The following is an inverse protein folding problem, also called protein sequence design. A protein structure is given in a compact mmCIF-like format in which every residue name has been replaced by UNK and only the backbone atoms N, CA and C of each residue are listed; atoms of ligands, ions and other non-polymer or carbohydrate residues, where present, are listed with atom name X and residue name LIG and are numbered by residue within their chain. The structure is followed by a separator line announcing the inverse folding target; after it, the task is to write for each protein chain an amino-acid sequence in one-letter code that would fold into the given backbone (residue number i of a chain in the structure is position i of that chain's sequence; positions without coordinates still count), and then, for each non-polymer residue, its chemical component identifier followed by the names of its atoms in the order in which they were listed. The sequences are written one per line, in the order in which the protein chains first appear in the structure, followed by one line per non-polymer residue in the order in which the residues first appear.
data_IF_969636001296
#
_entry.id   IF_969636001296
#
_cell.length_a   1.000
_cell.length_b   1.000
_cell.length_c   1.000
_cell.angle_alpha   90.00
_cell.angle_beta   90.00
_cell.angle_gamma   90.00
#
_symmetry.space_group_name_H-M   'P 1'
#
loop_
_entity.id
_entity.type
_entity.pdbx_description
1 polymer ?
#
# COMPACT_ATOMS: atom_id res chain seq x y z
N UNK A 1 -5.07 -4.15 7.41
CA UNK A 1 -4.70 -5.67 7.53
C UNK A 1 -4.77 -5.67 9.01
N UNK A 2 -3.48 -5.35 9.69
CA UNK A 2 -4.10 -4.86 11.39
C UNK A 2 -5.33 -5.26 12.09
N UNK A 3 -5.79 -4.41 12.35
CA UNK A 3 -7.52 -4.49 12.73
C UNK A 3 -7.53 -5.98 12.15
N UNK A 4 -8.16 -6.02 11.25
CA UNK A 4 -8.65 -7.54 10.56
C UNK A 4 -8.33 -8.42 11.13
N UNK A 5 -6.67 -8.82 11.10
CA UNK A 5 -5.93 -10.06 12.36
C UNK A 5 -6.36 -9.75 13.64
N UNK A 6 -6.46 -8.78 13.65
CA UNK A 6 -6.65 -8.33 15.40
C UNK A 6 -8.12 -8.82 15.88
N UNK A 7 -9.02 -8.31 15.13
CA UNK A 7 -10.29 -8.22 15.17
C UNK A 7 -10.08 -10.60 15.03
N UNK A 8 -10.01 -10.97 13.74
CA UNK A 8 -10.25 -12.04 13.66
C UNK A 8 -9.28 -12.97 14.66
N UNK A 9 -8.04 -12.80 15.30
CA UNK A 9 -7.09 -13.38 16.20
C UNK A 9 -8.31 -13.18 17.81
N UNK A 10 -8.72 -12.64 18.50
CA UNK A 10 -9.78 -12.36 19.50
C UNK A 10 -11.18 -12.83 18.98
N UNK A 11 -11.06 -13.37 17.93
CA UNK A 11 -12.99 -13.85 17.41
C UNK A 11 -13.69 -13.30 17.66
N UNK A 12 -13.60 -11.63 17.22
CA UNK A 12 -14.79 -10.74 16.92
C UNK A 12 -15.51 -10.80 15.79
N UNK A 13 -14.31 -11.01 14.44
CA UNK A 13 -14.99 -11.07 13.10
C UNK A 13 -14.54 -12.22 12.72
N UNK A 14 -15.48 -12.82 11.66
CA UNK A 14 -15.06 -14.11 11.62
C UNK A 14 -14.52 -14.69 10.29
N UNK A 15 -13.01 -15.39 10.06
CA UNK A 15 -12.29 -15.30 8.64
C UNK A 15 -13.32 -14.86 7.34
N UNK A 16 -14.25 -15.32 7.71
CA UNK A 16 -15.20 -14.71 6.14
C UNK A 16 -15.60 -13.72 5.80
N UNK A 17 -15.80 -13.10 7.28
CA UNK A 17 -15.76 -12.00 6.87
C UNK A 17 -14.43 -10.58 6.72
N UNK A 18 -13.76 -11.32 7.56
CA UNK A 18 -12.39 -10.89 7.14
C UNK A 18 -11.85 -11.05 5.81
N UNK A 19 -11.59 -12.03 4.78
CA UNK A 19 -11.66 -11.49 3.29
C UNK A 19 -12.50 -10.77 2.94
N UNK A 20 -13.87 -10.82 3.18
CA UNK A 20 -15.17 -10.18 2.11
C UNK A 20 -14.19 -8.56 2.64
N UNK A 21 -14.29 -8.43 3.64
CA UNK A 21 -13.46 -6.57 3.76
C UNK A 21 -12.47 -6.53 3.53
N UNK A 22 -11.44 -7.25 3.09
CA UNK A 22 -10.11 -7.12 2.22
C UNK A 22 -10.57 -7.18 1.03
N UNK A 23 -11.42 -7.84 0.36
CA UNK A 23 -11.72 -8.11 -0.86
C UNK A 23 -12.44 -6.84 -1.40
N UNK A 24 -13.33 -6.06 -0.55
CA UNK A 24 -14.38 -5.25 -0.62
C UNK A 24 -13.05 -3.66 -0.64
N UNK A 25 -12.61 -3.79 0.21
CA UNK A 25 -11.74 -2.15 0.17
C UNK A 25 -10.75 -2.45 -0.54
N UNK A 26 -9.66 -3.08 -1.08
CA UNK A 26 -8.99 -3.70 -1.84
C UNK A 26 -10.08 -3.33 -3.52
N UNK A 27 -10.74 -3.57 -3.44
CA UNK A 27 -11.64 -3.15 -5.26
C UNK A 27 -12.02 -1.61 -4.97
N UNK A 28 -11.93 -1.48 -4.12
CA UNK A 28 -12.82 0.25 -4.04
C UNK A 28 -11.56 1.03 -4.03
N UNK A 29 -10.50 0.72 -3.58
CA UNK A 29 -9.40 1.26 -3.09
C UNK A 29 -8.57 1.61 -4.50
N UNK A 30 -8.82 -0.07 -5.56
CA UNK A 30 -8.26 0.13 -6.88
C UNK A 30 -9.34 1.01 -7.56
N UNK A 31 -10.84 1.26 -7.24
CA UNK A 31 -12.12 2.12 -7.95
C UNK A 31 -11.56 3.40 -7.80
N UNK A 32 -11.45 3.90 -6.42
CA UNK A 32 -10.63 5.73 -6.25
C UNK A 32 -10.16 5.59 -6.76
N UNK A 33 -8.28 5.01 -6.79
CA UNK A 33 -7.34 5.21 -7.94
C UNK A 33 -7.76 5.37 -8.86
N UNK A 34 -8.18 4.72 -9.79
CA UNK A 34 -8.94 4.93 -11.05
C UNK A 34 -9.54 6.22 -10.93
N UNK A 35 -10.13 6.24 -10.46
CA UNK A 35 -11.11 7.85 -10.24
C UNK A 35 -10.43 9.06 -10.62
N UNK A 36 -9.35 8.84 -9.41
CA UNK A 36 -8.18 10.22 -9.18
C UNK A 36 -7.34 10.28 -10.28
N UNK A 37 -7.07 9.14 -10.91
CA UNK A 37 -6.15 9.05 -12.33
C UNK A 37 -7.10 9.36 -13.64
N UNK A 38 -8.01 8.88 -13.42
CA UNK A 38 -9.34 9.72 -14.43
C UNK A 38 -9.05 11.65 -14.34
N UNK A 39 -9.05 11.74 -13.16
CA UNK A 39 -9.14 13.56 -13.04
C UNK A 39 -7.97 14.03 -13.45
N UNK A 40 -6.95 13.25 -13.25
CA UNK A 40 -5.60 13.46 -12.86
C UNK A 40 -5.40 14.02 -14.45
N UNK A 41 -5.80 13.07 -15.78
CA UNK A 41 -5.85 12.53 -16.81
C UNK A 41 -6.22 14.19 -17.41
N UNK A 42 -7.11 14.92 -16.80
CA UNK A 42 -7.75 15.88 -17.59
C UNK A 42 -7.49 17.56 -17.00
N UNK A 43 -6.07 17.28 -16.28
CA UNK A 43 -5.50 18.01 -15.70
C UNK A 43 -4.31 19.14 -16.24
N UNK A 44 -4.18 19.98 -16.44
CA UNK A 44 -2.70 20.87 -17.45
C UNK A 44 -1.82 20.05 -16.58
N UNK A 45 -1.01 20.24 -15.45
CA UNK A 45 -0.52 19.37 -14.77
C UNK A 45 -0.34 17.93 -15.16
N UNK A 46 -1.08 17.24 -15.94
CA UNK A 46 -0.90 15.77 -16.49
C UNK A 46 -0.26 15.69 -17.97
N UNK A 47 -0.56 17.00 -18.64
CA UNK A 47 -0.54 17.38 -19.84
C UNK A 47 1.59 17.23 -20.33
N UNK A 48 1.70 18.12 -18.82
CA UNK A 48 3.42 18.43 -18.92
C UNK A 48 4.06 17.37 -18.87
N UNK A 49 3.26 15.98 -18.41
CA UNK A 49 4.13 14.69 -18.09
C UNK A 49 4.69 14.36 -19.54
N UNK A 50 6.43 13.81 -19.34
CA UNK A 50 7.12 13.57 -20.31
C UNK A 50 8.16 12.16 -19.82
N UNK A 51 8.52 11.51 -20.75
CA UNK A 51 9.50 10.50 -20.43
C UNK A 51 10.47 11.22 -19.28
N UNK A 52 10.86 12.19 -18.99
CA UNK A 52 12.15 12.65 -17.87
C UNK A 52 11.10 13.25 -16.41
N UNK A 53 10.12 13.01 -16.66
CA UNK A 53 9.00 13.71 -15.63
C UNK A 53 9.31 12.20 -14.30
N UNK A 54 9.61 12.62 -12.89
CA UNK A 54 9.64 11.82 -11.76
C UNK A 54 8.64 11.00 -11.97
N UNK A 55 8.06 10.90 -12.08
CA UNK A 55 6.28 10.00 -11.71
C UNK A 55 6.32 8.40 -12.96
N UNK A 56 7.31 8.72 -13.95
CA UNK A 56 7.77 8.07 -15.57
C UNK A 56 8.91 7.21 -14.80
N UNK A 57 10.19 8.00 -14.17
CA UNK A 57 11.27 7.20 -13.68
C UNK A 57 10.64 6.38 -12.01
N UNK A 58 9.93 7.00 -11.40
CA UNK A 58 9.10 5.81 -9.85
C UNK A 58 9.08 5.07 -10.44
N UNK A 59 7.74 4.76 -12.05
CA UNK A 59 6.92 3.21 -12.34
C UNK A 59 7.73 2.93 -13.02
N UNK A 60 8.84 3.38 -14.03
CA UNK A 60 10.05 2.65 -14.50
C UNK A 60 10.29 1.26 -13.56
N UNK A 61 10.99 2.00 -12.54
CA UNK A 61 11.86 1.46 -11.52
C UNK A 61 10.83 0.01 -10.90
N UNK A 62 9.76 0.54 -10.53
CA UNK A 62 8.95 -0.37 -9.87
C UNK A 62 8.75 -1.62 -10.55
N UNK A 63 7.93 -1.31 -12.20
CA UNK A 63 8.30 -2.44 -13.32
C UNK A 63 9.08 -3.50 -13.13
N UNK A 64 10.29 -3.06 -13.20
CA UNK A 64 11.76 -3.16 -13.48
C UNK A 64 11.97 -4.20 -11.81
N UNK A 65 11.34 -4.40 -10.98
CA UNK A 65 11.55 -4.95 -10.07
C UNK A 65 11.25 -6.66 -9.66
N UNK A 66 12.09 -7.59 -9.81
CA UNK A 66 11.66 -9.17 -9.51
C UNK A 66 10.77 -9.20 -8.61
N UNK A 67 10.07 -10.16 -8.30
CA UNK A 67 9.04 -11.05 -7.72
C UNK A 67 9.48 -10.92 -6.32
N UNK A 68 10.80 -11.32 -5.97
CA UNK A 68 11.21 -11.30 -4.56
C UNK A 68 11.51 -10.10 -4.15
N UNK A 69 11.95 -8.99 -4.75
CA UNK A 69 12.36 -7.10 -4.34
C UNK A 69 10.47 -6.79 -4.05
N UNK A 70 10.05 -7.30 -5.30
CA UNK A 70 8.48 -6.93 -4.36
C UNK A 70 8.04 -7.40 -3.75
N UNK A 71 7.84 -8.66 -3.26
CA UNK A 71 7.55 -9.25 -1.86
C UNK A 71 8.05 -8.84 -0.74
N UNK A 72 9.51 -8.74 -0.68
CA UNK A 72 9.93 -8.60 0.84
C UNK A 72 10.01 -6.44 0.79
N UNK A 73 9.83 -5.97 -0.41
CA UNK A 73 9.28 -4.77 0.23
C UNK A 73 8.40 -3.99 0.00
N UNK A 74 6.73 -5.04 -0.04
CA UNK A 74 6.04 -4.97 0.14
C UNK A 74 5.85 -5.30 1.87
N UNK A 75 6.26 -6.00 2.30
CA UNK A 75 6.73 -7.11 3.99
C UNK A 75 6.84 -5.04 4.63
N UNK A 76 7.76 -4.73 4.44
CA UNK A 76 8.49 -3.14 5.04
C UNK A 76 7.54 -2.33 4.76
N UNK A 77 7.27 -2.15 3.65
CA UNK A 77 6.05 -1.25 3.58
C UNK A 77 4.51 -1.11 4.79
N UNK A 78 4.55 -2.50 4.60
CA UNK A 78 3.12 -2.50 5.66
C UNK A 78 3.59 -2.33 7.15
N UNK A 79 4.95 -2.94 7.26
CA UNK A 79 4.98 -2.60 8.81
C UNK A 79 5.62 -1.18 9.08
N UNK A 80 5.87 -0.56 7.95
CA UNK A 80 5.67 1.27 8.30
C UNK A 80 4.68 1.39 8.52
N UNK A 81 3.47 1.20 7.40
CA UNK A 81 2.81 1.90 7.46
C UNK A 81 1.43 1.69 8.79
N UNK A 82 1.81 0.06 9.19
CA UNK A 82 0.73 -0.34 10.78
C UNK A 82 1.94 0.28 11.91
N UNK A 83 2.90 0.32 11.82
CA UNK A 83 4.00 1.43 13.01
C UNK A 83 2.95 2.60 12.95
N UNK A 84 2.56 3.20 11.60
CA UNK A 84 2.15 5.11 11.85
C UNK A 84 0.88 4.96 12.49
N UNK A 85 -0.16 3.68 11.73
CA UNK A 85 -1.39 3.63 12.69
C UNK A 85 -1.21 3.42 14.05
N UNK A 86 -0.21 2.46 14.78
CA UNK A 86 -0.29 2.17 16.15
C UNK A 86 0.50 3.41 16.49
N UNK A 87 1.29 4.40 16.18
CA UNK A 87 1.30 5.56 16.20
C UNK A 87 0.65 6.77 16.85
N UNK A 88 -0.60 6.38 15.49
CA UNK A 88 -1.59 7.07 15.54
C UNK A 88 -3.01 7.24 16.84
N UNK A 89 -2.59 5.79 16.96
CA UNK A 89 -3.45 5.54 18.21
C UNK A 89 -2.63 5.47 19.59
N UNK A 90 -2.01 5.31 19.95
CA UNK A 90 -1.22 5.24 21.14
C UNK A 90 -0.64 6.59 21.78
N UNK A 91 -0.25 7.73 20.85
CA UNK A 91 -0.14 8.75 21.27
C UNK A 91 -0.75 9.56 21.55
N UNK A 92 -0.25 10.51 22.66
CA UNK A 92 -2.03 11.83 22.98
C UNK A 92 -1.45 13.27 22.44
N UNK A 93 -0.76 13.92 22.06
CA UNK A 93 -0.21 14.81 21.25
C UNK A 93 -0.55 14.56 19.92
N UNK A 94 -1.53 15.46 19.54
CA UNK A 94 -1.91 15.76 17.98
C UNK A 94 -0.67 15.93 17.00
N UNK A 95 -0.10 17.01 17.49
CA UNK A 95 1.16 17.38 16.68
C UNK A 95 2.38 16.18 16.60
N UNK A 96 2.56 15.53 17.36
CA UNK A 96 3.59 14.22 17.86
C UNK A 96 3.07 13.04 16.18
N UNK A 97 1.52 12.94 16.58
CA UNK A 97 0.83 11.78 16.09
C UNK A 97 1.54 12.06 14.46
N UNK A 98 1.33 13.38 14.26
CA UNK A 98 1.10 13.79 12.49
C UNK A 98 2.48 13.72 12.12
N UNK A 99 3.78 14.21 12.68
CA UNK A 99 5.20 13.96 12.73
C UNK A 99 5.86 12.36 12.57
N UNK A 100 5.16 11.67 13.43
CA UNK A 100 5.06 10.53 13.08
C UNK A 100 4.67 9.42 12.06
N UNK A 101 3.21 9.93 11.98
CA UNK A 101 3.14 9.33 10.54
C UNK A 101 3.76 9.72 8.90
N UNK A 102 3.36 11.33 9.27
CA UNK A 102 4.19 11.91 7.99
C UNK A 102 6.06 11.00 8.10
N UNK A 103 6.17 10.92 9.26
CA UNK A 103 7.92 10.36 9.04
C UNK A 103 8.03 8.90 8.94
N UNK A 104 6.90 7.74 9.28
CA UNK A 104 6.83 6.51 8.97
C UNK A 104 6.40 6.39 7.68
N UNK A 105 5.71 7.27 7.05
CA UNK A 105 4.88 7.21 5.30
C UNK A 105 6.41 7.55 4.56
N UNK A 106 7.03 8.29 4.89
CA UNK A 106 8.42 9.41 4.13
C UNK A 106 9.24 8.23 4.24
N UNK A 107 9.49 7.22 5.14
CA UNK A 107 10.56 5.87 5.43
C UNK A 107 10.36 5.01 4.20
N UNK A 108 9.12 4.81 4.14
CA UNK A 108 8.79 3.78 3.46
C UNK A 108 8.71 3.82 1.99
N UNK A 109 8.23 5.55 1.66
CA UNK A 109 8.59 6.07 0.47
C UNK A 109 10.16 6.18 -0.27
N UNK A 110 11.28 6.48 0.76
CA UNK A 110 12.20 7.12 0.84
C UNK A 110 13.33 5.62 0.38
N UNK A 111 12.74 4.60 1.29
CA UNK A 111 13.05 3.61 0.49
C UNK A 111 13.10 2.65 -0.80
N UNK A 112 12.00 3.28 -1.34
CA UNK A 112 11.43 2.47 -2.71
C UNK A 112 10.35 1.65 -2.13
N UNK A 113 9.86 1.20 -1.26
CA UNK A 113 9.00 0.54 -0.63
C UNK A 113 7.52 0.21 -1.28
N UNK A 114 7.39 -1.26 -1.70
CA UNK A 114 6.12 -1.55 -2.16
C UNK A 114 4.60 -1.25 -1.25
N UNK A 115 3.90 -0.42 -1.91
CA UNK A 115 2.53 -0.10 -1.05
C UNK A 115 1.69 -0.79 -1.89
N UNK A 116 0.96 -1.27 -2.05
CA UNK A 116 -0.18 -2.01 -3.04
C UNK A 116 -1.26 -0.85 -3.37
N UNK A 117 -1.91 -0.16 -2.59
CA UNK A 117 -2.89 0.96 -2.73
C UNK A 117 -2.07 2.12 -3.54
N UNK A 118 -0.69 2.44 -2.81
CA UNK A 118 -0.08 3.14 -3.65
C UNK A 118 0.06 3.31 -5.37
N UNK A 119 0.54 1.53 -5.78
CA UNK A 119 1.34 1.16 -6.66
C UNK A 119 -0.39 1.52 -7.97
N UNK A 120 -1.39 1.18 -7.14
CA UNK A 120 -2.38 1.28 -7.53
C UNK A 120 -2.36 2.53 -8.51
N UNK A 121 -2.60 3.62 -7.80
CA UNK A 121 -2.24 4.86 -8.31
C UNK A 121 -1.72 5.25 -9.19
N UNK A 122 -0.35 5.21 -8.61
CA UNK A 122 1.04 4.85 -9.68
C UNK A 122 0.87 4.18 -11.24
N UNK A 123 0.46 3.52 -10.92
CA UNK A 123 0.41 2.62 -12.29
C UNK A 123 -0.61 2.81 -13.24
N UNK A 124 -1.97 3.27 -12.19
CA UNK A 124 -3.11 3.79 -13.68
C UNK A 124 -2.62 4.86 -13.92
N UNK A 125 -2.16 6.19 -13.30
CA UNK A 125 -1.78 7.43 -13.72
C UNK A 125 -0.94 7.23 -14.84
N UNK A 126 0.04 6.03 -15.02
CA UNK A 126 0.84 5.68 -16.24
C UNK A 126 0.00 5.28 -17.11
N UNK A 127 -1.08 4.38 -16.93
CA UNK A 127 -1.94 3.59 -17.68
C UNK A 127 -3.00 4.35 -18.69
N UNK A 128 -3.03 6.00 -18.34
CA UNK A 128 -3.59 6.93 -18.78
C UNK A 128 -3.02 7.72 -19.41
N UNK A 129 -1.66 7.55 -19.76
CA UNK A 129 -0.37 8.53 -20.52
C UNK A 129 0.21 7.63 -21.36
N UNK A 130 0.50 8.77 -22.63
CA UNK A 130 0.71 7.81 -23.89
C UNK A 130 2.51 7.57 -23.52
N UNK A 131 2.88 8.02 -22.40
CA UNK A 131 4.72 7.74 -22.39
C UNK A 131 4.98 6.22 -22.39
N UNK A 132 5.40 5.84 -23.06
CA UNK A 132 6.03 4.27 -23.22
C UNK A 132 6.72 3.75 -21.74
N UNK A 133 6.17 2.65 -21.19
CA UNK A 133 6.90 2.10 -19.80
C UNK A 133 7.74 1.03 -20.39
N UNK A 134 8.69 0.45 -20.43
CA UNK A 134 8.78 -1.11 -20.43
C UNK A 134 8.61 -1.89 -19.53
N UNK A 135 8.24 -2.61 -20.03
CA UNK A 135 7.09 -3.37 -19.10
C UNK A 135 6.05 -3.34 -18.86
N UNK A 136 5.15 -2.21 -18.71
CA UNK A 136 4.06 -2.35 -18.44
C UNK A 136 3.42 -2.94 -19.40
N UNK A 137 2.58 -3.68 -19.12
CA UNK A 137 1.90 -4.37 -19.59
C UNK A 137 0.68 -5.17 -18.37
N UNK A 138 -0.26 -6.01 -18.47
CA UNK A 138 -1.40 -6.58 -17.83
C UNK A 138 -0.70 -7.15 -16.70
N UNK A 139 0.09 -8.29 -17.48
CA UNK A 139 0.16 -9.58 -16.69
C UNK A 139 1.62 -9.14 -15.47
N UNK A 140 2.50 -7.51 -16.10
CA UNK A 140 3.16 -7.15 -14.79
C UNK A 140 2.62 -6.41 -14.06
N UNK A 141 1.85 -5.85 -14.81
CA UNK A 141 1.07 -4.83 -13.57
C UNK A 141 0.06 -6.14 -12.42
N UNK A 142 -0.52 -7.00 -13.41
CA UNK A 142 -1.37 -8.04 -12.25
C UNK A 142 -0.28 -8.55 -11.28
N UNK A 143 1.17 -9.35 -11.60
CA UNK A 143 1.90 -9.68 -11.03
C UNK A 143 2.67 -8.66 -10.24
N UNK A 144 2.53 -7.42 -10.27
CA UNK A 144 3.22 -7.07 -9.46
C UNK A 144 2.38 -6.35 -7.85
N UNK A 145 0.77 -6.01 -8.57
CA UNK A 145 -0.22 -5.73 -7.24
C UNK A 145 -0.30 -7.44 -6.51
N UNK A 146 -0.05 -8.53 -7.20
CA UNK A 146 -0.95 -9.73 -6.81
C UNK A 146 0.58 -9.90 -5.55
N UNK A 147 1.57 -9.55 -5.88
CA UNK A 147 2.81 -10.08 -5.11
C UNK A 147 2.92 -9.19 -3.79
N UNK A 148 2.30 -7.71 -4.20
CA UNK A 148 2.36 -6.36 -2.81
C UNK A 148 1.48 -6.86 -2.31
N UNK A 149 -0.12 -7.49 -2.31
CA UNK A 149 -1.00 -7.66 -1.71
C UNK A 149 -0.29 -8.40 -0.58
N UNK A 150 0.05 -9.65 -1.07
CA UNK A 150 0.89 -11.18 -0.22
C UNK A 150 1.82 -10.21 0.64
N UNK A 151 2.51 -9.38 0.33
CA UNK A 151 3.76 -8.89 0.87
C UNK A 151 3.33 -7.97 1.76
N UNK A 152 2.27 -6.94 1.93
CA UNK A 152 1.51 -6.44 2.69
C UNK A 152 0.54 -7.03 3.53
N UNK A 153 0.18 -7.68 3.03
CA UNK A 153 -0.52 -8.75 3.77
C UNK A 153 0.39 -9.44 5.07
N UNK A 154 0.96 -10.13 5.30
CA UNK A 154 2.40 -10.67 6.09
C UNK A 154 2.67 -9.29 6.48
N UNK A 155 3.64 -8.51 5.95
CA UNK A 155 3.90 -6.86 7.19
C UNK A 155 3.01 -6.42 8.12
N UNK A 156 1.90 -6.03 7.35
CA UNK A 156 0.79 -5.23 8.40
C UNK A 156 0.25 -6.23 9.39
N UNK A 157 -0.30 -7.19 8.59
CA UNK A 157 -1.61 -8.10 9.07
C UNK A 157 -0.90 -8.95 10.12
N UNK A 158 0.18 -10.01 9.44
CA UNK A 158 1.02 -11.01 10.39
C UNK A 158 1.97 -10.17 11.03
N UNK A 159 3.12 -9.77 10.91
CA UNK A 159 3.65 -9.26 11.96
C UNK A 159 3.26 -8.09 12.53
N UNK A 160 2.88 -7.22 12.47
CA UNK A 160 2.22 -6.44 13.07
C UNK A 160 0.88 -7.04 13.93
N UNK A 161 0.18 -7.05 12.87
CA UNK A 161 -1.22 -7.35 13.61
C UNK A 161 -1.84 -8.45 14.46
N UNK A 162 -0.69 -9.42 14.50
CA UNK A 162 -0.97 -10.69 15.09
C UNK A 162 -0.34 -10.37 16.08
N UNK A 163 1.31 -10.09 16.36
CA UNK A 163 1.96 -9.68 17.17
C UNK A 163 1.22 -8.85 18.11
N UNK A 164 0.51 -7.66 17.35
CA UNK A 164 -0.10 -6.68 18.57
C UNK A 164 -1.02 -6.89 19.26
N UNK A 165 -1.76 -8.04 18.52
CA UNK A 165 -3.07 -8.78 19.39
C UNK A 165 -2.77 -9.83 20.36
N UNK A 166 -1.61 -10.94 20.26
CA UNK A 166 -0.38 -11.71 21.36
C UNK A 166 -0.25 -10.73 22.16
N UNK A 167 0.33 -9.97 22.31
CA UNK A 167 1.05 -8.74 23.29
C UNK A 167 -0.11 -8.34 24.02
N UNK A 168 -1.29 -7.60 23.80
CA UNK A 168 -2.13 -7.09 24.33
C UNK A 168 -3.68 -8.33 24.61
N UNK A 169 -3.04 -9.47 24.68
CA UNK A 169 -4.19 -10.47 25.16
C UNK A 169 -4.32 -10.34 26.98
N UNK A 170 -4.83 -9.90 27.21
CA UNK A 170 -5.48 -10.02 28.84
C UNK A 170 -5.57 -11.71 29.24
N UNK A 171 -4.46 -12.26 29.83
CA UNK A 171 -4.78 -13.30 30.70
C UNK A 171 -5.98 -13.29 31.33
N UNK A 172 -7.18 -14.22 31.15
CA UNK A 172 -7.91 -14.97 31.96
C UNK A 172 -8.19 -15.23 32.80
#
# INVERSE_FOLDING_TARGET
MMYLTAGAYYRYISAKKVLKILVVCTLFNLVGAALIAALFNQSFAYTLVNSKSFLVGVVQTKLAKTSSQIFFDSIIANIFVNIAILSYLLVKDQTAKTILVISAIFMFVFMNAEHLVANFSSFLLMGFNSVHLDGYNLTNVLRHWGISFIGNWIGGGILIGAAYAFLNKKED
#
